data_IF_738466256186
#
_entry.id   IF_738466256186
#
_cell.length_a   1.000
_cell.length_b   1.000
_cell.length_c   1.000
_cell.angle_alpha   90.00
_cell.angle_beta   90.00
_cell.angle_gamma   90.00
#
_symmetry.space_group_name_H-M   'P 1'
#
loop_
_entity.id
_entity.type
_entity.pdbx_description
1 polymer ?
#
# COMPACT_ATOMS: atom_id res chain seq x y z
N UNK A 1 7.96 5.06 -0.30
CA UNK A 1 7.09 5.95 0.13
C UNK A 1 6.83 5.23 1.65
N UNK A 2 7.15 4.40 2.22
CA UNK A 2 6.76 3.87 3.20
C UNK A 2 7.54 5.27 4.68
N UNK A 3 9.02 5.57 3.75
CA UNK A 3 10.10 6.04 4.89
C UNK A 3 9.26 7.82 5.00
N UNK A 4 8.67 8.24 3.80
CA UNK A 4 7.91 9.43 4.08
C UNK A 4 6.59 9.48 4.84
N UNK A 5 6.02 8.34 4.80
CA UNK A 5 4.90 7.95 5.71
C UNK A 5 4.98 8.17 7.14
N UNK A 6 6.26 7.02 7.37
CA UNK A 6 6.80 7.12 8.36
C UNK A 6 7.09 8.56 9.42
N UNK A 7 8.26 9.29 8.48
CA UNK A 7 8.57 10.29 8.98
C UNK A 7 7.11 11.63 9.09
N UNK A 8 6.34 11.33 8.27
CA UNK A 8 5.39 12.35 8.08
C UNK A 8 4.02 11.77 9.39
N UNK A 9 3.91 10.91 10.12
CA UNK A 9 3.20 10.48 11.29
C UNK A 9 3.92 10.56 12.80
N UNK A 10 5.03 10.21 12.35
CA UNK A 10 6.35 10.66 13.49
C UNK A 10 6.55 11.99 13.83
N UNK A 11 6.59 13.09 13.30
CA UNK A 11 6.40 14.63 13.01
C UNK A 11 4.93 14.94 13.10
N UNK A 12 4.26 14.25 13.57
CA UNK A 12 2.61 14.40 13.76
C UNK A 12 2.90 14.16 15.42
N UNK A 13 3.87 13.25 16.15
CA UNK A 13 3.70 12.84 17.45
C UNK A 13 3.34 11.49 17.42
N UNK A 14 3.41 10.43 16.67
CA UNK A 14 2.86 8.94 16.65
C UNK A 14 3.96 8.15 16.73
N UNK A 15 4.48 7.71 17.54
CA UNK A 15 5.20 6.12 17.68
C UNK A 15 5.12 5.46 16.92
N UNK A 16 6.02 4.80 16.09
CA UNK A 16 6.26 4.18 15.00
C UNK A 16 6.54 3.01 15.30
N UNK A 17 6.15 1.64 14.86
CA UNK A 17 6.60 0.23 14.79
C UNK A 17 6.81 0.44 12.73
N UNK A 18 8.09 0.04 12.69
CA UNK A 18 8.92 -0.11 11.35
C UNK A 18 8.78 -1.78 10.78
N UNK A 19 7.99 -2.19 10.29
CA UNK A 19 8.33 -3.76 9.56
C UNK A 19 8.51 -4.16 8.19
N UNK A 20 9.71 -4.35 8.11
CA UNK A 20 10.15 -4.93 6.62
C UNK A 20 11.37 -6.18 6.91
N UNK A 21 11.41 -6.85 5.20
CA UNK A 21 12.45 -8.14 5.49
C UNK A 21 13.62 -6.82 5.79
N UNK A 22 15.01 -7.66 6.42
CA UNK A 22 16.10 -7.42 6.69
C UNK A 22 15.97 -6.12 7.55
N UNK A 23 15.04 -6.06 8.67
CA UNK A 23 15.11 -4.78 9.58
C UNK A 23 15.87 -4.05 9.85
N UNK A 24 17.17 -4.69 9.86
CA UNK A 24 18.68 -3.93 10.51
C UNK A 24 18.95 -3.03 9.95
N UNK A 25 18.59 -2.65 8.52
CA UNK A 25 18.71 -1.69 7.75
C UNK A 25 17.64 -0.66 8.05
N UNK A 26 16.69 -0.32 8.93
CA UNK A 26 16.15 0.33 9.09
C UNK A 26 16.84 1.30 10.52
N UNK A 27 17.95 0.75 10.95
CA UNK A 27 18.36 1.34 12.46
C UNK A 27 18.25 2.95 11.95
N UNK A 28 19.05 3.18 10.61
CA UNK A 28 19.33 4.88 10.52
C UNK A 28 17.78 5.56 10.94
N UNK A 29 17.20 4.86 10.10
CA UNK A 29 15.54 5.20 10.00
C UNK A 29 14.98 5.56 11.32
N UNK A 30 15.10 4.76 12.24
CA UNK A 30 14.66 4.42 13.68
C UNK A 30 15.19 5.54 14.35
N UNK A 31 16.70 5.57 14.55
CA UNK A 31 17.25 6.66 15.11
C UNK A 31 16.91 8.67 14.10
N UNK A 32 16.79 8.45 13.46
CA UNK A 32 16.16 9.66 12.82
C UNK A 32 15.22 10.17 13.24
N UNK A 33 13.80 9.15 13.60
CA UNK A 33 12.56 9.44 14.04
C UNK A 33 12.62 9.56 15.27
N UNK A 34 13.33 8.72 16.08
CA UNK A 34 13.48 9.03 17.60
C UNK A 34 13.90 10.17 17.94
N UNK A 35 15.52 10.82 17.21
CA UNK A 35 15.86 12.07 17.86
C UNK A 35 15.11 13.24 17.40
N UNK A 36 14.98 13.13 16.28
CA UNK A 36 14.21 14.03 15.38
C UNK A 36 13.06 14.57 15.77
N UNK A 37 11.93 13.51 16.34
CA UNK A 37 10.26 13.97 16.55
C UNK A 37 10.45 13.68 17.89
N UNK A 38 11.11 12.89 18.51
CA UNK A 38 11.15 12.99 20.22
C UNK A 38 9.77 11.60 20.68
N UNK A 39 9.63 10.36 19.53
CA UNK A 39 8.95 9.51 19.56
C UNK A 39 9.32 8.28 19.66
N UNK A 40 8.73 7.02 20.15
CA UNK A 40 9.10 5.74 20.14
C UNK A 40 9.11 4.90 18.65
N UNK A 41 10.67 4.53 18.47
CA UNK A 41 10.18 3.73 16.91
C UNK A 41 11.07 2.76 17.01
N UNK A 42 10.13 1.59 16.85
CA UNK A 42 10.54 0.13 17.21
C UNK A 42 10.87 -0.41 15.57
N UNK A 43 11.65 -1.52 15.64
CA UNK A 43 12.13 -2.57 14.19
C UNK A 43 11.48 -3.87 14.33
N UNK A 44 11.28 -4.58 13.25
CA UNK A 44 10.44 -5.60 13.63
C UNK A 44 10.83 -6.27 12.29
N UNK A 45 11.42 -7.85 12.15
CA UNK A 45 11.65 -8.46 11.00
C UNK A 45 10.35 -8.95 10.31
N UNK A 46 9.87 -8.45 9.29
CA UNK A 46 8.38 -8.96 8.72
C UNK A 46 8.68 -9.68 7.15
N UNK A 47 8.02 -10.53 6.87
CA UNK A 47 8.10 -11.35 5.32
C UNK A 47 6.62 -10.74 4.68
N UNK A 48 6.34 -10.69 3.79
CA UNK A 48 4.99 -10.82 3.37
C UNK A 48 4.91 -11.85 2.53
N UNK A 49 5.64 -12.63 2.31
CA UNK A 49 5.85 -13.38 1.70
C UNK A 49 5.55 -15.41 1.95
N UNK A 50 5.93 -14.95 3.45
CA UNK A 50 5.86 -15.66 4.44
C UNK A 50 4.85 -15.99 5.57
N UNK A 51 2.87 -16.08 5.07
CA UNK A 51 2.19 -15.95 5.25
C UNK A 51 1.79 -16.53 6.64
N UNK A 52 3.04 -17.88 6.59
CA UNK A 52 2.14 -18.68 8.11
C UNK A 52 3.28 -17.89 9.21
N UNK A 53 4.31 -17.16 9.15
CA UNK A 53 4.59 -16.16 10.05
C UNK A 53 3.89 -15.03 10.65
N UNK A 54 3.02 -14.40 10.15
CA UNK A 54 2.13 -13.25 10.39
C UNK A 54 1.75 -13.44 11.41
N UNK A 55 0.74 -14.47 12.41
CA UNK A 55 0.55 -14.45 13.21
C UNK A 55 1.25 -14.40 14.20
N UNK A 56 3.02 -15.22 14.51
CA UNK A 56 3.96 -14.96 15.72
C UNK A 56 4.34 -13.36 15.38
N UNK A 57 4.35 -13.08 14.13
CA UNK A 57 5.16 -11.78 13.86
C UNK A 57 3.76 -10.45 14.70
N UNK A 58 2.37 -10.67 14.46
CA UNK A 58 1.51 -9.52 15.15
C UNK A 58 1.70 -10.06 16.65
N UNK A 59 2.05 -11.39 17.02
CA UNK A 59 1.58 -11.49 18.45
C UNK A 59 2.81 -11.21 19.22
N UNK A 60 4.11 -11.08 18.12
CA UNK A 60 5.38 -10.43 19.16
C UNK A 60 5.48 -9.02 19.25
N UNK A 61 4.67 -7.82 18.57
CA UNK A 61 4.85 -6.94 18.51
C UNK A 61 4.78 -6.08 20.20
N UNK A 62 5.65 -5.38 20.38
CA UNK A 62 5.65 -5.06 21.90
C UNK A 62 4.68 -4.40 22.80
N UNK A 63 3.80 -3.56 21.60
CA UNK A 63 2.40 -2.88 21.96
C UNK A 63 1.41 -3.13 20.21
N UNK A 64 0.23 -3.47 20.84
CA UNK A 64 -0.85 -3.47 19.66
C UNK A 64 -0.70 -2.21 19.18
N UNK A 65 -0.51 -2.06 17.65
CA UNK A 65 -0.38 -0.91 17.08
C UNK A 65 -2.55 -0.47 16.89
N UNK A 66 -2.46 0.56 17.30
CA UNK A 66 -3.91 1.35 16.68
C UNK A 66 -4.20 1.69 15.43
N UNK A 67 -2.92 2.16 14.50
CA UNK A 67 -3.01 2.08 13.16
C UNK A 67 -2.25 1.21 12.28
N UNK A 68 -2.51 0.32 11.09
CA UNK A 68 -1.69 -0.19 10.21
C UNK A 68 -1.59 -0.04 9.32
N UNK A 69 -0.45 0.66 8.58
CA UNK A 69 -0.27 1.06 6.93
C UNK A 69 0.21 0.06 6.10
N UNK A 70 -0.47 -0.36 4.93
CA UNK A 70 0.31 -1.66 4.87
C UNK A 70 0.85 -0.82 3.38
N UNK A 71 2.61 -1.46 2.61
CA UNK A 71 2.74 0.05 2.01
C UNK A 71 3.82 -0.90 0.93
N UNK A 72 3.94 -2.29 1.23
CA UNK A 72 4.94 -3.08 0.76
C UNK A 72 4.29 -3.61 -0.44
N UNK A 73 4.85 -3.70 -1.60
CA UNK A 73 4.59 -4.21 -3.02
C UNK A 73 5.54 -4.31 -4.11
N UNK A 74 5.71 -5.01 -4.72
CA UNK A 74 6.79 -5.21 -5.85
C UNK A 74 6.01 -5.71 -7.41
N UNK A 75 6.36 -4.76 -7.98
CA UNK A 75 5.76 -4.17 -9.88
C UNK A 75 5.98 -5.78 -10.11
N UNK A 76 7.20 -5.86 -10.49
CA UNK A 76 8.11 -6.79 -10.86
C UNK A 76 8.40 -6.83 -12.16
N UNK A 77 8.91 -7.95 -13.15
CA UNK A 77 8.98 -8.20 -14.32
C UNK A 77 7.13 -8.69 -15.83
N UNK A 78 6.62 -7.67 -16.00
CA UNK A 78 5.46 -8.38 -17.19
C UNK A 78 5.98 -8.98 -18.11
N UNK A 79 7.03 -9.20 -18.61
CA UNK A 79 7.67 -10.03 -19.79
C UNK A 79 8.40 -11.16 -19.26
N UNK A 80 8.91 -10.77 -18.18
CA UNK A 80 9.44 -12.20 -17.10
C UNK A 80 8.12 -13.30 -16.65
N UNK A 81 7.24 -12.58 -16.23
CA UNK A 81 6.17 -13.51 -15.42
C UNK A 81 5.25 -13.85 -16.29
N UNK A 82 5.27 -13.68 -17.96
CA UNK A 82 4.17 -14.52 -19.50
C UNK A 82 5.22 -15.52 -19.52
N UNK A 83 6.32 -15.81 -19.25
CA UNK A 83 6.60 -17.70 -19.34
C UNK A 83 7.40 -17.83 -18.18
N UNK A 84 7.47 -17.19 -16.92
CA UNK A 84 8.05 -17.77 -15.61
C UNK A 84 6.70 -17.38 -14.91
N UNK A 85 6.38 -18.20 -14.01
CA UNK A 85 5.20 -18.33 -13.24
C UNK A 85 5.76 -18.18 -12.05
N UNK A 86 7.37 -18.27 -11.29
CA UNK A 86 7.88 -17.82 -9.97
C UNK A 86 7.50 -16.54 -9.75
N UNK A 87 8.00 -15.61 -11.12
CA UNK A 87 7.93 -14.18 -11.51
C UNK A 87 6.58 -13.93 -11.05
N UNK A 88 5.58 -13.97 -11.74
CA UNK A 88 3.75 -14.23 -11.43
C UNK A 88 3.71 -14.50 -10.43
N UNK A 89 3.96 -15.55 -9.96
CA UNK A 89 3.39 -16.04 -8.28
C UNK A 89 3.79 -14.69 -6.98
N UNK A 90 5.09 -14.44 -7.10
CA UNK A 90 5.95 -13.64 -6.30
C UNK A 90 5.16 -11.80 -6.73
N UNK A 91 4.60 -11.29 -7.93
CA UNK A 91 3.94 -10.68 -7.36
C UNK A 91 2.58 -10.77 -7.22
N UNK A 92 2.23 -11.95 -6.86
CA UNK A 92 0.96 -11.88 -6.77
C UNK A 92 0.42 -12.02 -5.17
N UNK A 93 1.58 -12.88 -4.66
CA UNK A 93 2.34 -12.85 -3.46
C UNK A 93 2.45 -11.61 -2.37
N UNK A 94 3.06 -11.22 -2.73
CA UNK A 94 3.50 -9.46 -2.32
C UNK A 94 2.61 -8.80 -2.32
N UNK A 95 1.63 -8.66 -3.38
CA UNK A 95 1.00 -7.45 -3.77
C UNK A 95 -0.69 -7.54 -3.18
N UNK A 96 -0.86 -8.96 -2.97
CA UNK A 96 -2.38 -9.50 -2.63
C UNK A 96 -2.22 -10.35 -1.56
N UNK A 97 -1.73 -11.71 -1.47
CA UNK A 97 -1.75 -12.70 -1.03
C UNK A 97 -1.10 -12.43 0.49
N UNK A 98 -0.25 -11.59 0.58
CA UNK A 98 0.77 -11.57 1.96
C UNK A 98 0.05 -10.25 2.21
N UNK A 99 -0.49 -9.15 1.77
CA UNK A 99 -1.54 -7.95 2.38
C UNK A 99 -2.89 -8.75 2.93
N UNK A 100 -3.37 -9.28 2.53
CA UNK A 100 -4.83 -9.79 2.91
C UNK A 100 -4.28 -10.88 4.41
N UNK A 101 -3.53 -11.48 4.28
CA UNK A 101 -2.92 -12.49 5.48
C UNK A 101 -2.78 -11.97 6.34
N UNK A 102 -1.65 -10.62 6.52
CA UNK A 102 -1.43 -9.57 7.50
C UNK A 102 -2.78 -9.23 8.36
N UNK A 103 -3.46 -7.94 7.03
CA UNK A 103 -4.65 -7.26 7.48
C UNK A 103 -5.43 -7.76 7.96
N UNK A 104 -5.80 -9.16 7.54
CA UNK A 104 -6.42 -9.89 8.46
C UNK A 104 -6.90 -9.85 9.56
N UNK A 105 -5.62 -10.43 10.37
CA UNK A 105 -5.03 -10.58 11.28
C UNK A 105 -5.45 -9.05 12.57
N UNK A 106 -4.82 -8.28 11.89
CA UNK A 106 -5.08 -7.02 12.17
C UNK A 106 -6.53 -6.62 12.27
N UNK A 107 -7.04 -6.90 11.26
CA UNK A 107 -8.78 -6.31 11.36
C UNK A 107 -9.38 -7.10 12.53
N UNK A 108 -8.78 -8.46 12.37
CA UNK A 108 -9.98 -9.47 13.62
C UNK A 108 -9.49 -8.74 14.68
N UNK A 109 -8.31 -8.39 15.67
CA UNK A 109 -7.66 -7.43 16.76
C UNK A 109 -8.55 -5.92 16.45
N UNK A 110 -8.59 -5.70 15.59
CA UNK A 110 -9.56 -4.35 15.39
C UNK A 110 -10.86 -4.56 16.12
N UNK A 111 -11.37 -5.35 15.17
CA UNK A 111 -12.83 -5.88 15.65
C UNK A 111 -13.13 -5.86 17.01
N UNK A 112 -11.98 -6.70 17.73
CA UNK A 112 -12.33 -7.10 19.07
C UNK A 112 -11.98 -5.75 19.66
N UNK A 113 -11.25 -5.00 19.53
CA UNK A 113 -11.18 -4.07 20.36
C UNK A 113 -12.09 -2.88 20.26
N UNK A 114 -12.61 -3.00 19.07
CA UNK A 114 -14.21 -1.79 18.67
C UNK A 114 -13.56 -0.43 18.56
N UNK A 115 -11.99 -0.55 17.79
CA UNK A 115 -11.70 0.75 17.53
C UNK A 115 -9.82 0.01 16.41
N UNK A 116 -9.39 1.10 15.90
CA UNK A 116 -8.49 1.24 15.09
C UNK A 116 -8.45 1.79 13.33
N UNK A 117 -7.26 1.74 12.96
CA UNK A 117 -7.44 2.21 11.59
C UNK A 117 -6.36 0.97 10.47
N UNK A 118 -6.93 0.66 9.32
CA UNK A 118 -6.10 0.17 8.58
C UNK A 118 -6.44 0.92 6.91
N UNK A 119 -4.35 1.10 6.71
CA UNK A 119 -4.36 1.87 5.23
C UNK A 119 -3.65 1.11 4.43
N UNK A 120 -4.49 0.72 3.24
CA UNK A 120 -3.61 -0.01 2.15
C UNK A 120 -3.13 0.78 1.26
N UNK A 121 -1.75 0.72 0.75
CA UNK A 121 -1.79 1.26 -0.48
C UNK A 121 -1.66 0.85 -1.76
N UNK A 122 -2.81 0.49 -2.51
CA UNK A 122 -3.36 0.00 -3.59
C UNK A 122 -2.59 0.68 -5.11
N UNK A 123 -3.08 1.18 -6.24
CA UNK A 123 -2.42 1.60 -7.16
C UNK A 123 -3.59 2.39 -8.29
N UNK A 124 -3.91 3.04 -8.59
CA UNK A 124 -4.45 3.03 -10.47
C UNK A 124 -4.14 2.45 -11.37
N UNK A 125 -3.13 1.55 -11.14
CA UNK A 125 -2.85 0.37 -11.70
C UNK A 125 -3.93 -0.86 -12.03
N UNK A 126 -4.47 -1.48 -10.86
CA UNK A 126 -5.93 -2.19 -10.20
C UNK A 126 -7.36 -1.44 -10.63
N UNK A 127 -7.30 -0.76 -11.60
CA UNK A 127 -8.76 -0.07 -11.85
C UNK A 127 -8.94 -0.38 -13.36
N UNK A 128 -7.41 -0.90 -14.17
CA UNK A 128 -8.00 -1.34 -15.66
C UNK A 128 -6.82 -2.10 -16.01
N UNK A 129 -6.76 -3.68 -16.36
CA UNK A 129 -5.75 -4.22 -16.72
C UNK A 129 -5.28 -3.49 -18.23
N UNK A 130 -3.93 -3.79 -18.23
CA UNK A 130 -3.09 -3.24 -19.31
C UNK A 130 -1.56 -3.81 -19.21
N UNK A 131 -1.49 -4.37 -20.70
CA UNK A 131 -0.71 -5.02 -21.24
C UNK A 131 0.73 -5.04 -20.66
N UNK A 132 1.30 -3.51 -20.19
CA UNK A 132 2.19 -3.56 -19.83
C UNK A 132 2.27 -4.13 -18.23
N UNK A 133 1.35 -3.98 -17.79
CA UNK A 133 1.44 -4.68 -15.99
C UNK A 133 0.47 -5.61 -15.50
N UNK A 134 -0.64 -6.18 -16.69
CA UNK A 134 -2.02 -6.96 -16.05
C UNK A 134 -1.36 -7.87 -14.47
N UNK A 135 -0.21 -8.43 -14.21
CA UNK A 135 -0.25 -9.19 -13.11
C UNK A 135 0.15 -8.12 -11.77
N UNK A 136 0.57 -7.27 -12.10
CA UNK A 136 0.61 -6.37 -10.70
C UNK A 136 -0.73 -5.94 -10.40
N UNK A 137 -1.49 -5.39 -11.59
CA UNK A 137 -2.51 -4.79 -11.91
C UNK A 137 -3.84 -5.42 -11.18
N UNK A 138 -3.91 -6.85 -11.70
CA UNK A 138 -4.63 -7.90 -10.38
C UNK A 138 -4.44 -7.68 -9.28
N UNK A 139 -3.58 -7.85 -9.21
CA UNK A 139 -2.97 -8.16 -7.62
C UNK A 139 -3.26 -6.83 -7.13
N UNK A 140 -3.66 -5.35 -7.48
CA UNK A 140 -3.86 -4.15 -6.67
C UNK A 140 -5.24 -4.04 -6.89
N UNK A 141 -5.63 -4.84 -8.02
CA UNK A 141 -7.29 -5.12 -8.15
C UNK A 141 -8.33 -5.54 -6.84
N UNK A 142 -7.82 -6.86 -6.81
CA UNK A 142 -7.80 -7.67 -6.27
C UNK A 142 -7.93 -6.95 -4.37
N UNK A 143 -6.75 -6.67 -4.05
CA UNK A 143 -6.23 -5.56 -3.19
C UNK A 143 -7.19 -4.31 -2.57
N UNK A 144 -7.60 -3.87 -3.67
CA UNK A 144 -8.39 -2.63 -3.72
C UNK A 144 -10.02 -3.28 -3.53
N UNK A 145 -10.91 -4.38 -3.79
CA UNK A 145 -11.88 -4.94 -3.53
C UNK A 145 -12.06 -5.75 -2.54
N UNK A 146 -10.72 -6.09 -1.50
CA UNK A 146 -10.31 -6.58 -0.73
C UNK A 146 -10.59 -5.71 0.38
N UNK A 147 -10.01 -4.28 0.37
CA UNK A 147 -9.80 -3.19 1.43
C UNK A 147 -11.56 -2.89 1.80
N UNK A 148 -12.21 -2.48 0.54
CA UNK A 148 -13.60 -2.13 0.05
C UNK A 148 -14.46 -3.52 1.03
N UNK A 149 -14.55 -4.46 0.95
CA UNK A 149 -15.10 -5.39 1.88
C UNK A 149 -14.74 -5.32 2.84
N UNK A 150 -13.62 -5.34 3.51
CA UNK A 150 -12.96 -5.39 4.78
C UNK A 150 -13.29 -4.32 5.28
N UNK A 151 -13.63 -2.69 4.91
CA UNK A 151 -14.59 -1.59 4.99
C UNK A 151 -15.97 -2.17 5.74
N UNK A 152 -16.70 -2.29 4.74
CA UNK A 152 -18.16 -2.84 5.14
C UNK A 152 -18.14 -3.92 6.06
N UNK A 153 -17.09 -4.78 6.34
CA UNK A 153 -17.13 -5.92 7.62
C UNK A 153 -16.67 -5.18 8.74
N UNK A 154 -16.31 -4.12 8.84
CA UNK A 154 -15.90 -3.11 10.01
C UNK A 154 -16.28 -1.95 10.50
N UNK A 155 -17.13 -1.42 9.40
CA UNK A 155 -17.73 -0.14 9.74
C UNK A 155 -18.45 -0.01 11.25
N UNK A 156 -19.39 -1.31 10.95
CA UNK A 156 -19.74 -1.45 12.67
C UNK A 156 -18.91 -1.69 13.77
N UNK A 157 -18.00 -2.33 13.47
CA UNK A 157 -16.65 -2.06 14.81
C UNK A 157 -15.90 -1.11 14.85
N UNK A 158 -16.43 0.02 14.46
CA UNK A 158 -16.12 1.14 15.05
C UNK A 158 -14.54 1.59 14.17
N UNK A 159 -13.85 0.71 13.52
CA UNK A 159 -12.58 0.38 12.53
C UNK A 159 -12.67 1.22 11.43
N UNK A 160 -11.86 1.95 10.73
CA UNK A 160 -12.01 2.80 9.71
C UNK A 160 -10.99 1.79 8.77
N UNK A 161 -11.06 2.23 7.94
CA UNK A 161 -10.32 1.37 6.12
C UNK A 161 -9.90 2.21 5.09
N UNK A 162 -8.72 2.60 5.01
CA UNK A 162 -8.40 3.35 3.71
C UNK A 162 -7.79 3.39 2.58
N UNK A 163 -8.46 2.89 1.43
CA UNK A 163 -7.46 2.67 0.23
C UNK A 163 -6.84 3.76 -0.46
N UNK A 164 -6.13 4.26 -0.36
CA UNK A 164 -5.33 4.54 -1.66
C UNK A 164 -4.84 4.42 -2.27
N UNK A 165 -5.09 5.01 -3.59
CA UNK A 165 -4.90 4.83 -4.92
C UNK A 165 -3.31 5.74 -5.80
N UNK A 166 -2.51 5.59 -5.24
CA UNK A 166 -1.51 6.63 -6.07
C UNK A 166 -1.71 6.25 -7.69
N UNK A 167 -1.23 7.08 -8.54
CA UNK A 167 -0.68 7.30 -9.64
C UNK A 167 0.80 7.25 -9.71
N UNK A 168 1.59 7.31 -10.60
CA UNK A 168 3.06 7.52 -10.86
C UNK A 168 3.47 8.06 -9.52
N UNK A 169 4.51 7.47 -9.03
CA UNK A 169 5.30 7.81 -7.91
C UNK A 169 6.58 7.44 -7.75
N UNK A 170 7.87 8.85 -8.06
CA UNK A 170 8.78 8.56 -7.70
C UNK A 170 9.15 7.66 -6.38
N UNK A 171 9.82 6.36 -7.01
CA UNK A 171 10.39 5.48 -6.12
C UNK A 171 11.66 4.69 -6.75
N UNK A 172 12.13 3.64 -5.60
CA UNK A 172 12.88 2.67 -6.48
C UNK A 172 12.61 1.80 -7.23
N UNK A 173 11.19 1.48 -7.30
CA UNK A 173 9.99 0.80 -7.90
C UNK A 173 10.17 1.33 -9.53
N UNK A 174 9.64 2.26 -9.81
CA UNK A 174 9.65 3.06 -10.95
C UNK A 174 10.62 4.08 -11.66
N UNK A 175 11.90 3.68 -10.98
CA UNK A 175 13.36 4.47 -11.07
C UNK A 175 13.66 4.05 -12.69
N UNK A 176 13.65 3.17 -12.98
CA UNK A 176 13.82 2.50 -14.50
C UNK A 176 12.52 2.57 -15.17
N UNK A 177 11.53 3.22 -14.97
CA UNK A 177 10.51 3.33 -16.33
C UNK A 177 10.54 4.24 -16.71
N UNK A 178 10.05 4.42 -18.03
CA UNK A 178 9.77 5.58 -19.10
C UNK A 178 8.53 6.42 -17.92
N UNK A 179 8.83 7.07 -17.54
CA UNK A 179 7.47 7.61 -16.70
C UNK A 179 6.58 8.62 -17.48
N UNK A 180 5.29 7.90 -17.82
CA UNK A 180 4.89 8.95 -19.01
C UNK A 180 4.60 10.13 -18.76
N UNK A 181 4.80 10.90 -19.73
CA UNK A 181 4.12 12.28 -19.42
C UNK A 181 4.41 13.55 -18.58
N UNK A 182 4.10 14.51 -18.56
CA UNK A 182 5.07 15.65 -17.34
C UNK A 182 4.84 15.57 -15.92
N UNK A 183 5.99 15.90 -15.44
CA UNK A 183 5.97 15.66 -14.08
C UNK A 183 5.37 15.64 -13.03
N UNK A 184 4.16 16.84 -13.69
CA UNK A 184 2.83 16.85 -13.00
C UNK A 184 1.81 15.58 -12.50
N UNK A 185 2.02 14.49 -13.53
CA UNK A 185 1.27 13.51 -13.13
C UNK A 185 2.11 12.26 -12.49
N UNK A 186 3.48 12.73 -12.29
CA UNK A 186 3.80 11.98 -11.25
C UNK A 186 4.08 12.59 -9.56
N UNK A 187 3.75 11.51 -8.15
CA UNK A 187 3.74 11.96 -7.23
C UNK A 187 5.20 11.79 -6.44
N UNK A 188 5.93 12.81 -5.09
CA UNK A 188 6.72 12.28 -4.74
C UNK A 188 6.66 11.49 -3.86
N UNK A 189 6.90 10.57 -2.81
CA UNK A 189 6.96 10.09 -1.69
C UNK A 189 6.25 10.67 -0.58
N UNK A 190 6.51 11.84 -1.06
CA UNK A 190 6.42 12.88 0.63
C UNK A 190 4.71 13.48 0.41
N UNK A 191 4.40 13.97 -1.05
CA UNK A 191 3.13 14.13 -1.29
C UNK A 191 1.80 12.99 -0.93
N UNK A 192 2.38 11.59 -1.42
CA UNK A 192 1.47 10.56 -0.90
C UNK A 192 1.72 10.22 0.46
N UNK A 193 2.56 10.66 1.38
CA UNK A 193 2.32 10.61 2.80
C UNK A 193 1.98 11.72 3.38
N UNK A 194 1.30 12.98 3.08
CA UNK A 194 1.29 14.28 3.20
C UNK A 194 -0.76 13.81 2.86
N UNK A 195 -1.05 12.92 1.61
CA UNK A 195 -2.23 12.66 1.42
C UNK A 195 -2.52 11.84 2.16
N UNK A 196 -2.46 10.89 2.49
CA UNK A 196 -2.73 9.45 3.99
C UNK A 196 -2.57 10.03 4.42
N UNK A 197 -2.09 11.13 5.37
CA UNK A 197 -1.86 11.69 6.64
C UNK A 197 -3.03 12.48 6.63
N UNK A 198 -3.92 13.11 5.82
CA UNK A 198 -4.82 13.71 5.62
C UNK A 198 -6.04 13.26 5.41
N UNK A 199 -5.80 12.31 4.68
CA UNK A 199 -7.17 11.16 4.71
C UNK A 199 -7.26 10.59 6.10
N UNK A 200 -6.54 10.19 6.85
CA UNK A 200 -7.09 9.29 7.97
C UNK A 200 -7.25 10.55 8.91
N UNK A 201 -6.88 12.18 9.11
CA UNK A 201 -7.40 12.92 10.07
C UNK A 201 -8.85 13.02 9.17
N UNK A 202 -9.04 12.81 8.04
CA UNK A 202 -10.60 13.29 7.71
C UNK A 202 -11.68 12.37 7.40
N UNK A 203 -11.22 11.14 7.86
CA UNK A 203 -11.80 9.67 7.68
C UNK A 203 -12.24 9.47 6.36
N UNK A 204 -10.71 9.32 5.53
CA UNK A 204 -11.71 9.09 4.17
C UNK A 204 -11.64 8.00 4.01
N UNK A 205 -12.78 7.36 2.87
CA UNK A 205 -12.85 5.74 2.72
C UNK A 205 -12.04 5.32 1.67
N UNK A 206 -11.45 6.69 0.39
CA UNK A 206 -10.86 6.09 -0.86
C UNK A 206 -10.24 7.41 -1.54
N UNK A 207 -9.14 7.34 -1.73
CA UNK A 207 -7.97 8.77 -2.16
C UNK A 207 -7.37 8.26 -3.01
N UNK A 208 -7.27 9.51 -4.19
CA UNK A 208 -6.18 9.01 -5.60
C UNK A 208 -5.09 9.93 -5.08
N UNK A 209 -4.15 9.77 -5.06
CA UNK A 209 -2.77 10.60 -5.40
C UNK A 209 -2.35 10.72 -6.39
N UNK A 210 -2.52 12.17 -6.62
CA UNK A 210 -2.41 13.07 -7.28
C UNK A 210 -4.55 12.99 -7.55
N UNK A 211 -5.67 14.14 -7.00
CA UNK A 211 -6.76 13.88 -6.97
C UNK A 211 -7.36 13.63 -8.34
N UNK A 212 -6.62 14.13 -9.47
CA UNK A 212 -7.17 14.09 -11.11
C UNK A 212 -6.86 12.79 -11.18
N UNK A 213 -5.88 11.88 -11.15
CA UNK A 213 -6.07 10.38 -11.35
C UNK A 213 -7.49 9.97 -11.14
N UNK A 214 -7.97 9.86 -10.21
CA UNK A 214 -9.64 9.79 -10.64
C UNK A 214 -10.42 9.79 -11.86
N UNK A 215 -10.16 11.09 -12.29
CA UNK A 215 -11.06 11.65 -13.72
C UNK A 215 -9.77 11.04 -14.62
N UNK A 216 -8.82 10.69 -14.77
CA UNK A 216 -8.08 9.92 -15.47
C UNK A 216 -8.50 8.27 -15.79
N UNK A 217 -8.87 7.90 -15.07
CA UNK A 217 -8.98 6.71 -14.60
C UNK A 217 -10.67 6.72 -15.10
N UNK A 218 -11.33 7.12 -14.77
CA UNK A 218 -12.97 7.22 -14.70
C UNK A 218 -12.94 7.23 -16.64
N UNK A 219 -12.18 7.76 -17.23
CA UNK A 219 -12.01 8.33 -18.75
C UNK A 219 -11.43 6.49 -19.40
N UNK A 220 -10.74 6.75 -18.70
CA UNK A 220 -9.94 4.85 -19.21
C UNK A 220 -10.59 3.60 -18.83
N UNK A 221 -11.73 3.62 -17.49
CA UNK A 221 -12.70 2.45 -17.56
C UNK A 221 -14.06 2.62 -18.75
N UNK A 222 -14.11 3.94 -18.93
CA UNK A 222 -15.45 4.13 -19.83
C UNK A 222 -15.02 3.84 -21.63
N UNK A 223 -13.70 3.54 -21.97
CA UNK A 223 -13.10 2.98 -23.17
C UNK A 223 -13.99 1.97 -23.40
N UNK A 224 -14.43 1.39 -24.23
CA UNK A 224 -15.30 0.13 -24.82
C UNK A 224 -14.08 -0.69 -25.13
N UNK A 225 -14.26 -1.97 -24.51
CA UNK A 225 -13.05 -2.95 -24.75
C UNK A 225 -12.54 -3.28 -25.96
N UNK A 226 -13.30 -2.79 -27.23
CA UNK A 226 -13.70 -3.11 -28.71
C UNK A 226 -12.16 -2.01 -28.92
N UNK A 227 -12.20 -1.20 -28.61
CA UNK A 227 -11.43 -0.17 -28.94
C UNK A 227 -10.17 -0.30 -27.67
N UNK A 228 -10.50 -0.40 -26.46
CA UNK A 228 -9.37 -0.96 -25.33
C UNK A 228 -7.95 -1.17 -25.79
N UNK A 229 -8.33 -3.05 -26.02
CA UNK A 229 -7.86 -3.69 -26.49
C UNK A 229 -6.46 -3.68 -27.73
N UNK A 230 -6.95 -2.60 -28.47
CA UNK A 230 -5.80 -1.88 -29.71
C UNK A 230 -5.19 -0.97 -28.88
N UNK A 231 -5.21 -0.44 -27.78
CA UNK A 231 -4.39 0.99 -27.02
C UNK A 231 -2.97 -0.13 -26.60
N UNK A 232 -1.81 0.24 -26.94
CA UNK A 232 -0.58 -0.26 -26.28
C UNK A 232 -0.44 0.84 -24.79
N UNK A 233 -0.97 0.32 -23.84
CA UNK A 233 -1.02 0.87 -22.60
C UNK A 233 -0.25 0.09 -21.57
#
# INVERSE_FOLDING_TARGET
MAVAIARKFAAGGFDIQLAARHSGRLRPLQSDLTIRYSVTCTIHEFDAGQTATHAAFLASLPTRPDMTICVFGYLGDQQLAESDWTECERILQTNYVGAVSILNLVASDYAAKGSGLIAGISSVAGERGRQSNYFYGSAKAGFTAYLSGLRNRLFRKGVHVLTVQPGFVYTKMTENMPLPGPALLVATPEIVATAVFRAIQKKKNVIYVKWFWRWIMLLIKSIPESLFKKLKL
#
